data_IF_822636309517
#
_entry.id   IF_822636309517
#
_cell.length_a   1.000
_cell.length_b   1.000
_cell.length_c   1.000
_cell.angle_alpha   90.00
_cell.angle_beta   90.00
_cell.angle_gamma   90.00
#
_symmetry.space_group_name_H-M   'P 1'
#
loop_
_entity.id
_entity.type
_entity.pdbx_description
1 polymer ?
#
# COMPACT_ATOMS: atom_id res chain seq x y z
N UNK A 1 1.36 -5.43 0.61
CA UNK A 1 2.07 -4.33 0.04
C UNK A 1 3.14 -3.91 -0.19
N UNK A 2 3.85 -2.85 -1.18
CA UNK A 2 5.31 -2.82 -1.16
C UNK A 2 6.18 -2.12 -0.47
N UNK A 3 7.39 -2.17 -1.01
CA UNK A 3 8.09 -2.05 0.14
C UNK A 3 8.44 -0.27 -0.26
N UNK A 4 7.75 0.49 -0.85
CA UNK A 4 7.43 1.94 -0.79
C UNK A 4 6.32 2.21 -0.06
N UNK A 5 5.36 1.67 0.61
CA UNK A 5 4.30 1.87 1.11
C UNK A 5 4.40 2.97 2.21
N UNK A 6 5.44 2.26 3.40
CA UNK A 6 5.20 3.80 4.12
C UNK A 6 5.98 5.26 3.35
N UNK A 7 6.49 4.86 2.88
CA UNK A 7 6.82 6.49 2.42
C UNK A 7 5.94 6.98 1.63
N UNK A 8 5.20 6.31 0.60
CA UNK A 8 3.82 6.72 0.14
C UNK A 8 3.12 7.48 1.42
N UNK A 9 2.66 6.77 2.15
CA UNK A 9 1.92 7.18 3.33
C UNK A 9 2.55 8.03 4.55
N UNK A 10 3.63 8.35 4.28
CA UNK A 10 4.77 9.46 4.61
C UNK A 10 4.67 9.31 6.21
N UNK A 11 5.17 7.64 6.63
CA UNK A 11 4.73 7.27 8.25
C UNK A 11 6.18 6.49 8.32
N UNK A 12 6.71 6.52 9.33
CA UNK A 12 7.37 5.49 10.48
C UNK A 12 6.64 4.60 11.74
N UNK A 13 6.96 3.32 10.94
CA UNK A 13 6.22 2.31 12.37
C UNK A 13 6.88 3.31 13.59
N UNK A 14 5.71 2.99 14.43
CA UNK A 14 6.10 3.53 16.48
C UNK A 14 7.59 2.60 16.49
N UNK A 15 7.18 0.98 16.42
CA UNK A 15 8.63 0.31 16.71
C UNK A 15 8.97 -0.64 15.58
N UNK A 16 10.42 -0.70 15.45
CA UNK A 16 10.95 -1.66 14.28
C UNK A 16 11.02 -0.54 12.93
N UNK A 17 10.49 -1.46 11.95
CA UNK A 17 11.28 -0.12 10.45
C UNK A 17 9.67 -0.94 9.68
N UNK A 18 9.78 -0.44 8.36
CA UNK A 18 9.16 -0.85 6.84
C UNK A 18 9.89 -1.78 6.41
N UNK A 19 9.09 -2.50 5.27
CA UNK A 19 9.53 -3.45 4.31
C UNK A 19 10.91 -2.66 3.33
N UNK A 20 11.67 -3.35 3.70
CA UNK A 20 13.29 -3.37 2.36
C UNK A 20 12.40 -3.86 0.71
N UNK A 21 13.24 -3.36 -0.22
CA UNK A 21 12.25 -3.96 -1.40
C UNK A 21 13.75 -5.19 -1.82
N UNK A 22 14.53 -5.43 -0.73
CA UNK A 22 15.15 -7.22 -0.85
C UNK A 22 13.79 -8.41 -0.29
N UNK A 23 12.83 -7.96 0.68
CA UNK A 23 11.74 -8.55 1.28
C UNK A 23 10.73 -8.11 0.57
N UNK A 24 10.52 -7.55 -0.72
CA UNK A 24 9.72 -7.25 -1.56
C UNK A 24 9.47 -7.92 -2.69
N UNK A 25 10.21 -9.13 -2.57
CA UNK A 25 10.25 -10.08 -3.50
C UNK A 25 9.74 -11.73 -3.37
N UNK A 26 9.56 -12.46 -4.59
CA UNK A 26 9.10 -13.72 -4.63
C UNK A 26 10.10 -14.42 -3.56
N UNK A 27 9.96 -15.45 -2.62
CA UNK A 27 10.85 -16.07 -1.42
C UNK A 27 11.73 -15.57 -0.57
N UNK A 28 11.46 -14.21 -0.70
CA UNK A 28 11.70 -13.43 0.99
C UNK A 28 11.16 -13.84 1.85
N UNK A 29 11.54 -13.78 3.32
CA UNK A 29 10.80 -14.05 4.04
C UNK A 29 9.88 -13.84 4.64
N UNK A 30 8.64 -14.43 5.37
CA UNK A 30 7.63 -14.14 5.64
C UNK A 30 7.41 -13.25 6.65
N UNK A 31 7.26 -11.65 6.42
CA UNK A 31 7.38 -10.76 7.52
C UNK A 31 5.82 -10.02 7.07
N UNK A 32 5.81 -9.54 8.76
CA UNK A 32 4.27 -8.79 9.04
C UNK A 32 4.64 -7.39 9.35
N UNK A 33 3.78 -6.04 9.13
CA UNK A 33 4.11 -5.06 10.29
C UNK A 33 2.44 -5.07 10.74
N UNK A 34 2.51 -4.67 12.18
CA UNK A 34 1.03 -4.92 12.46
C UNK A 34 0.67 -3.39 13.13
N UNK A 35 -0.68 -3.59 13.37
CA UNK A 35 -1.98 -2.29 13.43
C UNK A 35 -0.57 -2.26 15.20
N UNK A 36 -0.90 -0.56 15.45
CA UNK A 36 -0.95 -0.46 17.13
C UNK A 36 -1.74 -1.20 17.93
N UNK A 37 -3.35 -1.06 17.26
CA UNK A 37 -4.22 -1.96 17.81
C UNK A 37 -4.41 -2.87 18.32
N UNK A 38 -3.40 -4.06 17.59
CA UNK A 38 -3.30 -5.63 17.61
C UNK A 38 -2.08 -5.21 18.34
N UNK A 39 -1.08 -5.09 18.37
CA UNK A 39 0.08 -5.13 19.23
C UNK A 39 -0.65 -4.74 20.86
N UNK A 40 -1.65 -3.68 21.07
CA UNK A 40 -1.76 -3.52 22.35
C UNK A 40 -2.66 -4.70 22.73
N UNK A 41 -3.71 -5.04 22.02
CA UNK A 41 -4.94 -5.97 22.23
C UNK A 41 -3.84 -7.21 22.22
N UNK A 42 -3.23 -7.48 21.58
CA UNK A 42 -2.91 -9.15 21.06
C UNK A 42 -1.42 -9.59 21.86
N UNK A 43 -1.00 -8.33 21.79
CA UNK A 43 0.64 -8.67 22.32
C UNK A 43 1.31 -8.08 23.28
N UNK A 44 0.23 -7.08 24.06
CA UNK A 44 0.59 -6.47 25.19
C UNK A 44 0.98 -5.14 25.39
N UNK A 45 1.39 -4.59 24.48
CA UNK A 45 1.86 -3.10 23.95
C UNK A 45 3.34 -3.64 24.28
N UNK A 46 4.17 -5.14 24.68
CA UNK A 46 5.43 -5.03 24.82
C UNK A 46 6.33 -5.11 23.67
N UNK A 47 7.54 -3.98 23.53
CA UNK A 47 9.03 -4.15 22.82
C UNK A 47 8.96 -5.29 22.19
N UNK A 48 9.14 -6.40 22.93
CA UNK A 48 9.44 -7.16 22.23
C UNK A 48 8.60 -8.81 21.26
N UNK A 49 7.81 -7.60 20.84
CA UNK A 49 6.72 -8.42 19.73
C UNK A 49 7.82 -8.43 18.26
N UNK A 50 8.41 -7.52 18.36
CA UNK A 50 9.63 -7.75 16.86
C UNK A 50 10.10 -8.95 17.60
N UNK A 51 10.45 -9.39 15.85
CA UNK A 51 10.84 -11.24 15.82
C UNK A 51 9.78 -11.84 16.18
N UNK A 52 8.71 -11.70 16.85
CA UNK A 52 7.88 -13.15 17.15
C UNK A 52 6.86 -13.21 15.98
N UNK A 53 6.22 -14.33 15.93
CA UNK A 53 5.29 -14.70 14.92
C UNK A 53 4.13 -14.67 14.72
N UNK A 54 3.69 -14.07 13.74
CA UNK A 54 1.70 -14.45 13.66
C UNK A 54 1.52 -14.94 13.22
N UNK A 55 0.39 -16.15 12.87
CA UNK A 55 0.29 -16.87 12.18
C UNK A 55 -0.95 -15.98 11.16
N UNK A 56 -0.52 -16.30 10.07
CA UNK A 56 -1.35 -15.78 9.04
C UNK A 56 -1.79 -17.23 8.19
N UNK A 57 -2.81 -17.74 7.87
CA UNK A 57 -3.25 -18.74 6.57
C UNK A 57 -2.27 -20.12 7.37
N UNK A 58 -2.09 -19.98 8.70
CA UNK A 58 -1.25 -21.23 9.07
C UNK A 58 -0.08 -20.76 8.99
N UNK A 59 0.62 -19.95 8.19
CA UNK A 59 1.84 -19.58 8.17
C UNK A 59 2.43 -18.32 9.10
N UNK A 60 3.42 -18.59 9.47
CA UNK A 60 4.19 -17.83 10.38
C UNK A 60 4.69 -16.74 9.53
N UNK A 61 4.45 -15.17 9.85
CA UNK A 61 5.13 -14.22 9.66
C UNK A 61 5.54 -13.74 11.03
N UNK A 62 7.39 -13.25 10.54
CA UNK A 62 8.00 -12.38 11.63
C UNK A 62 7.18 -10.73 11.48
N UNK A 63 7.12 -10.88 12.73
CA UNK A 63 6.37 -9.20 13.09
C UNK A 63 7.88 -8.16 13.11
N UNK A 64 7.83 -7.26 12.04
CA UNK A 64 9.52 -6.14 11.78
C UNK A 64 8.83 -5.04 12.15
N UNK A 65 8.01 -4.57 12.42
CA UNK A 65 7.45 -2.96 13.13
C UNK A 65 6.42 -3.26 13.24
N UNK A 66 5.97 -2.27 14.26
CA UNK A 66 4.33 -1.60 14.26
C UNK A 66 4.04 -0.47 13.78
N UNK A 67 3.09 -0.16 13.02
CA UNK A 67 2.05 1.15 12.22
C UNK A 67 1.16 1.82 13.41
N UNK A 68 1.48 3.04 13.53
CA UNK A 68 1.04 4.05 13.83
C UNK A 68 -0.57 4.14 14.12
N UNK A 69 -1.44 4.13 14.86
CA UNK A 69 -2.61 4.32 14.88
C UNK A 69 -3.25 5.03 14.10
N UNK A 70 -4.26 5.56 13.38
CA UNK A 70 -4.55 5.96 12.14
C UNK A 70 -4.16 5.28 10.60
N UNK A 71 -3.08 4.50 10.87
CA UNK A 71 -2.95 3.93 9.39
C UNK A 71 -3.33 2.40 9.30
N UNK A 72 -4.88 2.76 8.57
CA UNK A 72 -5.60 1.20 8.49
C UNK A 72 -5.81 1.48 7.25
N UNK A 73 -5.08 1.55 5.90
CA UNK A 73 -5.40 1.66 4.41
C UNK A 73 -4.14 0.65 3.97
N UNK A 74 -5.72 -0.94 3.52
CA UNK A 74 -7.07 -0.17 3.44
C UNK A 74 -7.85 -0.64 4.65
N UNK A 75 -8.91 0.15 4.77
CA UNK A 75 -10.02 0.51 6.19
C UNK A 75 -10.02 -0.62 6.59
N UNK A 76 -9.56 -1.22 8.02
CA UNK A 76 -9.57 -1.51 9.08
C UNK A 76 -8.19 -3.21 8.62
N UNK A 77 -7.44 -2.29 8.33
CA UNK A 77 -5.87 -3.16 7.67
C UNK A 77 -5.55 -3.28 9.49
N UNK A 78 -6.04 -4.59 9.89
CA UNK A 78 -4.50 -4.97 11.70
C UNK A 78 -3.41 -5.51 10.93
N UNK A 79 -3.00 -6.29 9.96
CA UNK A 79 -1.75 -6.98 9.46
C UNK A 79 -1.41 -6.37 7.75
N UNK A 80 -0.01 -6.13 7.56
CA UNK A 80 0.34 -5.83 6.51
C UNK A 80 1.88 -6.93 5.97
N UNK A 81 1.62 -7.28 4.80
CA UNK A 81 2.74 -8.23 4.41
C UNK A 81 3.46 -7.84 3.34
N UNK A 82 4.56 -7.93 3.15
CA UNK A 82 5.27 -7.78 1.75
C UNK A 82 4.61 -8.03 0.76
N UNK A 83 4.33 -6.95 -0.64
CA UNK A 83 3.72 -7.68 -2.18
C UNK A 83 3.86 -8.96 -2.23
N UNK A 84 5.17 -9.24 -2.92
CA UNK A 84 5.80 -9.44 -3.56
C UNK A 84 5.92 -10.26 -4.57
N UNK A 85 5.71 -9.54 -5.33
CA UNK A 85 4.39 -10.23 -6.84
C UNK A 85 5.60 -11.05 -7.16
N UNK A 86 4.47 -12.24 -8.17
CA UNK A 86 5.33 -13.11 -8.27
C UNK A 86 6.09 -12.98 -10.03
N UNK A 87 7.18 -13.16 -10.93
CA UNK A 87 7.20 -12.86 -11.93
C UNK A 87 6.11 -12.69 -13.11
N UNK A 88 5.43 -13.90 -12.98
CA UNK A 88 4.51 -13.68 -13.93
C UNK A 88 3.47 -12.45 -13.67
N UNK A 89 2.92 -12.33 -12.44
CA UNK A 89 2.02 -11.11 -12.75
C UNK A 89 2.66 -10.03 -12.83
N UNK A 90 3.92 -9.83 -12.74
CA UNK A 90 4.89 -8.71 -12.89
C UNK A 90 5.18 -8.26 -14.15
N UNK A 91 5.43 -9.68 -15.33
CA UNK A 91 4.85 -9.56 -17.01
C UNK A 91 3.62 -9.57 -17.46
N UNK A 92 2.48 -9.72 -16.39
CA UNK A 92 1.19 -9.71 -17.12
C UNK A 92 0.51 -8.42 -16.90
N UNK A 93 1.36 -7.50 -17.83
CA UNK A 93 1.06 -5.63 -17.83
C UNK A 93 -0.30 -5.43 -18.14
N UNK A 94 -1.53 -6.35 -18.58
CA UNK A 94 -2.94 -5.87 -18.58
C UNK A 94 -3.45 -5.78 -17.45
N UNK A 95 -3.21 -6.72 -16.19
CA UNK A 95 -3.32 -7.14 -14.80
C UNK A 95 -3.85 -5.52 -14.37
N UNK A 96 -4.56 -5.41 -13.66
CA UNK A 96 -5.20 -3.68 -12.82
C UNK A 96 -5.95 -4.17 -11.56
N UNK A 97 -5.69 -5.24 -10.88
CA UNK A 97 -6.05 -5.32 -9.88
C UNK A 97 -5.29 -4.81 -8.53
N UNK A 98 -4.18 -4.27 -8.27
CA UNK A 98 -3.39 -3.23 -7.77
C UNK A 98 -3.75 -2.05 -7.50
N UNK A 99 -4.44 -1.62 -6.07
CA UNK A 99 -4.65 -0.21 -5.56
C UNK A 99 -3.45 0.62 -5.04
N UNK A 100 -2.96 1.81 -6.02
CA UNK A 100 -1.95 2.10 -5.98
C UNK A 100 -2.04 3.40 -4.89
N UNK A 101 -1.13 3.83 -4.24
CA UNK A 101 -1.01 4.99 -3.40
C UNK A 101 0.23 5.86 -3.99
N UNK A 102 0.10 6.96 -4.23
CA UNK A 102 1.37 7.93 -4.34
C UNK A 102 1.22 9.07 -3.56
N UNK A 103 2.75 9.64 -2.88
CA UNK A 103 2.58 11.20 -2.27
C UNK A 103 3.26 12.02 -3.30
N UNK A 104 2.44 12.90 -3.44
CA UNK A 104 3.15 14.70 -4.33
C UNK A 104 4.24 14.71 -3.64
N UNK A 105 5.08 15.81 -3.94
CA UNK A 105 5.45 16.92 -4.10
C UNK A 105 4.81 18.02 -2.93
N UNK A 106 5.18 18.42 -2.39
CA UNK A 106 4.92 19.43 -1.37
C UNK A 106 4.60 20.82 -2.59
N UNK A 107 4.97 20.80 -4.09
CA UNK A 107 5.08 21.61 -4.61
C UNK A 107 4.49 21.59 -5.64
N UNK A 108 4.11 20.43 -5.65
CA UNK A 108 3.28 19.46 -7.64
C UNK A 108 1.89 19.51 -6.66
N UNK A 109 1.37 20.24 -7.91
CA UNK A 109 -0.31 20.36 -7.76
C UNK A 109 -0.80 18.85 -8.44
N UNK A 110 -2.10 18.32 -7.34
CA UNK A 110 -2.95 17.16 -8.73
C UNK A 110 -2.79 17.34 -9.76
N UNK A 111 -3.46 18.33 -10.17
CA UNK A 111 -3.60 18.55 -11.87
C UNK A 111 -2.16 18.47 -12.59
N UNK A 112 -1.23 19.31 -12.60
CA UNK A 112 0.44 18.81 -12.82
C UNK A 112 0.59 17.23 -12.63
N UNK A 113 0.20 16.69 -11.73
CA UNK A 113 1.09 15.19 -11.20
C UNK A 113 0.24 14.72 -12.52
N UNK A 114 -1.07 14.70 -12.80
CA UNK A 114 -2.33 14.22 -13.49
C UNK A 114 -1.73 14.18 -15.18
N UNK A 115 -1.45 15.39 -14.76
CA UNK A 115 -1.45 15.86 -16.59
C UNK A 115 0.11 15.28 -16.69
N UNK A 116 1.06 15.18 -16.23
CA UNK A 116 2.19 14.37 -16.54
C UNK A 116 1.94 13.01 -16.35
N UNK A 117 1.55 11.84 -16.01
CA UNK A 117 0.73 10.71 -15.46
C UNK A 117 0.26 10.90 -16.94
N UNK A 118 -0.57 10.81 -17.30
CA UNK A 118 -1.26 11.04 -19.07
C UNK A 118 -0.35 10.92 -19.95
N UNK A 119 0.64 11.78 -19.71
CA UNK A 119 1.36 12.02 -21.04
C UNK A 119 1.99 10.59 -20.81
N UNK A 120 3.04 10.06 -19.62
CA UNK A 120 3.36 8.66 -19.50
C UNK A 120 2.98 7.25 -20.28
N UNK A 121 0.96 7.35 -19.88
CA UNK A 121 0.42 6.78 -20.07
C UNK A 121 0.11 6.71 -21.45
N UNK A 122 0.05 7.63 -22.41
CA UNK A 122 0.32 7.36 -23.87
C UNK A 122 1.09 7.12 -24.16
N UNK A 123 2.72 7.65 -24.04
CA UNK A 123 3.94 6.89 -24.21
C UNK A 123 3.21 5.48 -24.49
N UNK A 124 3.36 5.28 -23.13
CA UNK A 124 3.52 3.24 -22.74
C UNK A 124 2.11 2.25 -23.54
N UNK A 125 1.39 3.44 -24.20
CA UNK A 125 0.18 2.78 -24.98
C UNK A 125 0.33 2.99 -26.53
N UNK A 126 1.28 3.22 -26.75
CA UNK A 126 2.10 3.73 -28.24
C UNK A 126 3.09 2.81 -27.85
N UNK A 127 3.79 1.90 -27.12
CA UNK A 127 4.47 0.75 -26.62
C UNK A 127 4.10 -0.41 -26.52
N UNK A 128 2.61 -0.38 -25.96
CA UNK A 128 2.30 -1.89 -25.24
C UNK A 128 0.78 -1.40 -25.76
N UNK A 129 0.51 -1.58 -27.31
CA UNK A 129 -0.85 -1.27 -27.35
C UNK A 129 -1.84 -2.42 -27.12
N UNK A 130 -1.53 -3.35 -27.27
CA UNK A 130 -1.81 -4.68 -26.43
C UNK A 130 -2.85 -5.31 -25.07
N UNK A 131 -2.24 -4.07 -24.19
CA UNK A 131 -2.14 -4.05 -22.54
C UNK A 131 -3.14 -2.82 -22.74
N UNK A 132 -2.48 -1.62 -23.00
CA UNK A 132 -2.75 -0.21 -22.64
C UNK A 132 -3.71 0.61 -23.68
N UNK A 133 -3.84 0.03 -24.91
CA UNK A 133 -4.39 0.93 -25.84
C UNK A 133 -6.12 1.39 -24.98
N UNK A 134 -6.49 2.67 -25.22
CA UNK A 134 -7.40 3.08 -24.56
C UNK A 134 -7.86 3.33 -23.26
N UNK A 135 -6.26 2.82 -22.59
CA UNK A 135 -6.09 3.18 -21.19
C UNK A 135 -5.53 4.09 -20.49
N UNK A 136 -5.78 4.95 -19.69
CA UNK A 136 -5.45 6.57 -18.95
C UNK A 136 -4.86 5.97 -17.45
N UNK A 137 -4.89 7.43 -17.24
CA UNK A 137 -4.46 7.65 -15.91
C UNK A 137 -5.55 9.11 -14.81
N UNK A 138 -5.71 8.33 -14.05
CA UNK A 138 -6.78 9.87 -13.07
C UNK A 138 -5.72 10.03 -11.54
N UNK A 139 -5.59 11.15 -11.36
CA UNK A 139 -5.56 10.81 -9.45
C UNK A 139 -5.88 11.39 -8.92
N UNK A 140 -7.07 10.64 -7.82
CA UNK A 140 -7.59 11.15 -6.69
C UNK A 140 -6.94 11.19 -5.44
N UNK A 141 -7.27 12.08 -4.70
CA UNK A 141 -6.82 12.33 -3.05
C UNK A 141 -7.08 11.39 -2.31
N UNK A 142 -6.38 10.77 -1.55
CA UNK A 142 -6.51 9.41 -1.06
C UNK A 142 -7.49 9.57 0.61
N UNK A 143 -7.99 10.91 0.73
CA UNK A 143 -8.87 11.24 1.53
C UNK A 143 -10.30 11.21 1.07
N UNK A 144 -10.24 11.78 -0.39
CA UNK A 144 -11.58 11.68 -1.29
C UNK A 144 -11.84 9.70 -1.36
N UNK A 145 -11.26 9.25 -1.49
CA UNK A 145 -10.81 7.88 -1.73
C UNK A 145 -11.20 7.06 -0.51
N UNK A 146 -11.30 7.51 0.78
CA UNK A 146 -11.50 7.02 1.84
C UNK A 146 -12.93 7.55 2.33
N UNK A 147 -13.52 8.54 1.95
CA UNK A 147 -14.46 8.92 2.59
C UNK A 147 -16.46 8.73 1.66
N UNK A 148 -15.65 7.82 0.46
CA UNK A 148 -16.55 7.73 -0.13
C UNK A 148 -17.74 6.52 -0.21
N UNK A 149 -17.81 5.58 1.14
CA UNK A 149 -18.44 4.98 1.97
C UNK A 149 -20.09 5.78 2.27
N UNK A 150 -19.39 7.14 2.43
CA UNK A 150 -19.76 8.25 3.58
C UNK A 150 -21.06 9.31 3.03
N UNK A 151 -20.72 9.85 1.12
CA UNK A 151 -21.09 10.35 0.73
C UNK A 151 -23.07 10.23 0.54
N UNK A 152 -24.02 9.03 0.64
CA UNK A 152 -24.85 9.14 0.63
C UNK A 152 -25.43 9.50 1.72
N UNK A 153 -24.93 9.42 2.90
CA UNK A 153 -25.15 10.14 4.46
C UNK A 153 -24.73 11.65 4.48
N UNK A 154 -24.12 12.42 3.45
CA UNK A 154 -23.94 13.79 4.05
C UNK A 154 -25.05 15.04 3.31
N UNK A 155 -25.67 14.44 2.49
CA UNK A 155 -27.33 14.91 1.35
C UNK A 155 -28.54 14.79 2.06
N UNK A 156 -28.34 14.93 3.56
CA UNK A 156 -29.86 15.20 4.73
C UNK A 156 -29.55 15.76 5.84
N UNK A 157 -29.39 17.34 5.60
CA UNK A 157 -29.10 18.03 6.51
C UNK A 157 -30.18 19.19 5.66
#
# INVERSE_FOLDING_TARGET
VSAGFCAALGVQPILGRCFTEAEDRQGAPLLALISEGLWRTRFGGVPEVLGKAIELDKQPHTIVGVMPSGIEWPAGTEVWTPLAPHPQEVAARGARYFTVIARLRRDVSLQQAEAELRSLAAVEAERHPQSNDGWSVRLEPVLDSMIEPVRPALLTL
#
